data_IF_679356007903
#
_entry.id   IF_679356007903
#
_cell.length_a   1.000
_cell.length_b   1.000
_cell.length_c   1.000
_cell.angle_alpha   90.00
_cell.angle_beta   90.00
_cell.angle_gamma   90.00
#
_symmetry.space_group_name_H-M   'P 1'
#
loop_
_entity.id
_entity.type
_entity.pdbx_description
1 polymer ?
#
# COMPACT_ATOMS: atom_id res chain seq x y z
N UNK A 1 -24.97 -3.25 -3.79
CA UNK A 1 -24.07 -3.89 -2.88
C UNK A 1 -24.32 -5.20 -3.85
N UNK A 2 -23.76 -5.77 -4.57
CA UNK A 2 -23.50 -6.97 -5.30
C UNK A 2 -23.61 -8.41 -4.32
N UNK A 3 -22.98 -8.55 -3.10
CA UNK A 3 -23.04 -9.41 -2.18
C UNK A 3 -23.57 -9.06 -0.93
N UNK A 4 -23.36 -10.03 0.71
CA UNK A 4 -23.12 -9.44 1.30
C UNK A 4 -24.54 -9.13 2.55
N UNK A 5 -25.86 -8.91 1.28
CA UNK A 5 -27.32 -8.81 1.58
C UNK A 5 -27.29 -7.41 2.86
N UNK A 6 -26.04 -6.40 2.31
CA UNK A 6 -26.20 -5.25 3.47
C UNK A 6 -26.72 -4.06 2.49
N UNK A 7 -27.07 -2.92 3.14
CA UNK A 7 -26.67 -1.68 2.50
C UNK A 7 -25.35 -1.02 1.82
N UNK A 8 -25.87 -0.14 1.25
CA UNK A 8 -24.35 0.55 0.99
C UNK A 8 -23.86 1.29 2.09
N UNK A 9 -24.39 2.48 3.04
CA UNK A 9 -23.76 2.47 3.86
C UNK A 9 -23.42 1.77 4.83
N UNK A 10 -24.07 0.28 5.44
CA UNK A 10 -23.48 -0.75 6.19
C UNK A 10 -22.21 -1.28 5.16
N UNK A 11 -21.99 -1.12 4.21
CA UNK A 11 -20.84 -2.26 3.23
C UNK A 11 -20.11 -1.08 3.54
N UNK A 12 -20.43 0.21 3.53
CA UNK A 12 -19.45 1.57 3.87
C UNK A 12 -18.63 1.51 4.91
N UNK A 13 -19.50 1.47 5.99
CA UNK A 13 -19.23 1.37 7.46
C UNK A 13 -18.05 0.49 8.09
N UNK A 14 -18.09 -0.86 7.29
CA UNK A 14 -17.20 -1.67 7.33
C UNK A 14 -15.83 -1.44 7.07
N UNK A 15 -15.62 -0.44 6.04
CA UNK A 15 -13.85 -0.28 5.74
C UNK A 15 -14.00 1.20 5.89
N UNK A 16 -14.52 1.63 6.89
CA UNK A 16 -14.27 3.40 7.36
C UNK A 16 -14.65 3.40 8.56
N UNK A 17 -15.70 3.43 9.64
CA UNK A 17 -16.07 3.82 10.73
C UNK A 17 -16.36 2.69 11.87
N UNK A 18 -16.53 1.23 11.16
CA UNK A 18 -16.35 0.20 11.82
C UNK A 18 -14.87 0.15 12.52
N UNK A 19 -14.22 -0.42 11.52
CA UNK A 19 -12.54 -0.74 12.43
C UNK A 19 -12.19 0.67 12.79
N UNK A 20 -12.06 2.15 12.43
CA UNK A 20 -12.23 2.90 13.56
C UNK A 20 -12.33 3.31 15.11
N UNK A 21 -14.13 2.64 15.02
CA UNK A 21 -13.98 2.01 16.54
C UNK A 21 -13.72 0.55 16.65
N UNK A 22 -13.25 -0.27 16.09
CA UNK A 22 -12.51 -1.16 16.58
C UNK A 22 -10.75 -0.84 17.31
N UNK A 23 -10.76 0.13 16.36
CA UNK A 23 -9.36 0.74 17.54
C UNK A 23 -9.77 1.67 18.30
N UNK A 24 -10.21 2.04 18.44
CA UNK A 24 -10.66 3.38 19.53
C UNK A 24 -10.14 4.27 19.13
N UNK A 25 -10.61 4.77 17.55
CA UNK A 25 -9.79 6.39 16.75
C UNK A 25 -11.47 6.52 16.64
N UNK A 26 -12.60 6.09 16.83
CA UNK A 26 -13.68 7.10 16.16
C UNK A 26 -13.94 8.51 16.24
N UNK A 27 -13.55 8.57 17.28
CA UNK A 27 -13.60 10.39 17.84
C UNK A 27 -12.70 11.07 16.41
N UNK A 28 -11.62 10.67 16.10
CA UNK A 28 -10.93 11.04 14.85
C UNK A 28 -11.16 10.74 13.76
N UNK A 29 -11.46 9.71 13.12
CA UNK A 29 -11.47 9.33 11.96
C UNK A 29 -12.90 8.35 11.44
N UNK A 30 -12.91 7.66 10.22
CA UNK A 30 -13.49 6.64 10.03
C UNK A 30 -15.31 7.37 9.93
N UNK A 31 -15.39 8.66 9.49
CA UNK A 31 -16.51 9.37 9.20
C UNK A 31 -16.64 10.92 9.01
N UNK A 32 -16.93 11.64 7.87
CA UNK A 32 -17.26 12.98 7.68
C UNK A 32 -18.09 13.52 8.64
N UNK A 33 -17.38 14.27 9.98
CA UNK A 33 -17.84 15.21 10.85
C UNK A 33 -17.05 16.47 11.43
N UNK A 34 -17.62 17.55 11.62
CA UNK A 34 -16.72 18.59 12.27
C UNK A 34 -16.58 17.99 13.91
N UNK A 35 -14.75 18.41 13.91
CA UNK A 35 -14.24 17.87 14.89
C UNK A 35 -13.36 16.83 14.70
N UNK A 36 -13.36 16.32 13.66
CA UNK A 36 -13.03 14.80 13.40
C UNK A 36 -11.82 15.08 12.28
N UNK A 37 -10.34 14.63 12.09
CA UNK A 37 -9.34 14.56 11.09
C UNK A 37 -9.94 14.84 9.76
N UNK A 38 -9.64 15.49 8.68
CA UNK A 38 -9.77 15.74 7.49
C UNK A 38 -9.09 14.28 6.43
N UNK A 39 -9.72 13.02 6.55
CA UNK A 39 -8.91 12.32 6.27
C UNK A 39 -10.01 11.94 5.56
N UNK A 40 -9.59 12.24 3.89
CA UNK A 40 -10.97 12.20 3.04
C UNK A 40 -10.23 11.37 1.69
N UNK A 41 -11.26 11.00 1.24
CA UNK A 41 -10.78 10.04 -0.24
C UNK A 41 -12.04 11.06 -1.08
N UNK A 42 -11.12 11.86 -2.54
CA UNK A 42 -12.12 12.03 -3.81
C UNK A 42 -12.04 10.47 -4.49
N UNK A 43 -13.01 9.92 -5.19
CA UNK A 43 -13.30 8.99 -5.80
C UNK A 43 -13.74 9.64 -7.31
N UNK A 44 -13.69 9.38 -8.52
CA UNK A 44 -14.07 9.34 -9.83
C UNK A 44 -15.44 8.86 -9.90
N UNK A 45 -15.99 7.91 -9.40
CA UNK A 45 -17.11 7.82 -9.38
C UNK A 45 -17.70 6.65 -8.10
N UNK A 46 -18.87 6.38 -7.95
CA UNK A 46 -19.06 5.75 -6.47
C UNK A 46 -18.33 4.60 -6.24
N UNK A 47 -17.60 5.44 -4.71
CA UNK A 47 -16.86 4.56 -3.98
C UNK A 47 -16.78 2.70 -3.96
N UNK A 48 -17.94 2.14 -3.60
CA UNK A 48 -18.27 0.76 -4.12
C UNK A 48 -18.85 -0.03 -5.37
N UNK A 49 -18.23 0.97 -7.18
CA UNK A 49 -17.63 0.59 -7.69
C UNK A 49 -16.62 0.13 -8.21
N UNK A 50 -16.44 -0.97 -8.90
CA UNK A 50 -15.11 -1.26 -9.49
C UNK A 50 -14.56 -0.71 -10.23
N UNK A 51 -15.51 0.18 -11.29
CA UNK A 51 -14.89 0.89 -11.37
C UNK A 51 -13.82 2.10 -11.21
N UNK A 52 -14.30 2.64 -10.27
CA UNK A 52 -13.83 4.31 -8.86
C UNK A 52 -12.38 4.07 -9.18
N UNK A 53 -11.93 5.19 -9.05
CA UNK A 53 -10.65 5.32 -8.86
C UNK A 53 -10.51 6.16 -8.13
N UNK A 54 -9.61 6.30 -6.95
CA UNK A 54 -9.04 7.30 -6.00
C UNK A 54 -8.73 8.74 -6.69
N UNK A 55 -8.79 9.55 -6.94
CA UNK A 55 -8.67 10.62 -7.78
C UNK A 55 -7.40 11.97 -7.07
N UNK A 56 -8.11 11.74 -5.62
CA UNK A 56 -7.52 12.77 -4.76
C UNK A 56 -7.45 12.25 -3.17
N UNK A 57 -6.10 12.14 -2.68
CA UNK A 57 -6.44 11.78 -0.93
C UNK A 57 -5.75 12.95 -0.10
N UNK A 58 -6.25 13.51 0.88
CA UNK A 58 -6.00 13.69 1.88
C UNK A 58 -5.61 13.16 3.41
N UNK A 59 -4.86 13.68 4.24
CA UNK A 59 -4.80 13.02 5.39
C UNK A 59 -4.19 14.40 6.39
N UNK A 60 -4.73 14.46 7.68
CA UNK A 60 -4.99 15.63 8.52
C UNK A 60 -5.24 16.59 7.41
N UNK A 61 -6.04 16.87 6.19
CA UNK A 61 -6.41 18.26 6.11
C UNK A 61 -5.41 18.38 4.50
N UNK A 62 -4.01 18.24 4.47
CA UNK A 62 -2.93 17.97 3.73
C UNK A 62 -3.05 17.12 1.99
N UNK A 63 -3.00 17.66 1.18
CA UNK A 63 -3.42 16.86 0.16
C UNK A 63 -1.76 15.81 -0.16
N UNK A 64 -2.06 14.32 0.28
CA UNK A 64 -1.18 13.20 0.02
C UNK A 64 -0.86 12.93 -1.46
N UNK A 65 -2.32 12.51 -2.14
CA UNK A 65 -2.54 12.25 -3.36
C UNK A 65 -2.89 13.00 -4.32
N UNK A 66 -2.76 12.82 -5.36
CA UNK A 66 -3.08 13.26 -6.54
C UNK A 66 -3.04 12.62 -8.28
N UNK A 67 -3.93 11.92 -8.84
CA UNK A 67 -4.12 10.91 -9.40
C UNK A 67 -2.75 11.59 -10.84
N UNK A 68 -3.14 12.77 -11.51
CA UNK A 68 -2.92 13.70 -12.63
C UNK A 68 -1.07 13.47 -11.88
N UNK A 69 -0.96 14.45 -10.91
CA UNK A 69 0.92 14.32 -10.62
C UNK A 69 1.37 12.72 -10.29
N UNK A 70 0.70 12.17 -9.82
CA UNK A 70 1.05 10.89 -9.56
C UNK A 70 1.34 10.18 -10.93
N UNK A 71 0.62 10.52 -12.11
CA UNK A 71 1.33 9.68 -13.68
C UNK A 71 2.29 10.31 -13.83
N UNK A 72 2.56 12.32 -13.85
CA UNK A 72 3.72 12.08 -14.16
C UNK A 72 5.12 12.10 -13.22
N UNK A 73 5.01 11.42 -12.00
CA UNK A 73 5.86 10.95 -11.21
C UNK A 73 6.12 9.52 -11.49
N UNK A 74 5.39 8.41 -12.24
CA UNK A 74 5.87 7.36 -12.43
C UNK A 74 6.38 7.21 -13.50
N UNK A 75 6.36 8.55 -14.70
CA UNK A 75 7.04 8.04 -15.89
C UNK A 75 8.31 9.02 -15.56
N UNK A 76 8.76 9.95 -14.96
CA UNK A 76 9.74 10.49 -14.40
C UNK A 76 10.47 9.49 -13.58
N UNK A 77 9.87 8.44 -12.71
CA UNK A 77 10.70 7.38 -11.56
C UNK A 77 11.17 6.19 -12.63
N UNK A 78 10.16 6.14 -13.79
CA UNK A 78 10.43 5.15 -14.88
C UNK A 78 11.88 5.31 -15.28
N UNK A 79 11.88 6.79 -15.83
CA UNK A 79 13.27 7.22 -16.47
C UNK A 79 14.07 7.16 -15.86
N UNK A 80 13.96 7.58 -14.70
CA UNK A 80 15.31 7.29 -13.93
C UNK A 80 15.80 6.15 -13.46
N UNK A 81 14.69 5.61 -12.98
CA UNK A 81 14.90 3.97 -12.80
C UNK A 81 15.81 2.95 -13.80
N UNK A 82 15.63 3.64 -14.86
CA UNK A 82 16.57 2.99 -16.54
C UNK A 82 17.57 3.32 -16.21
N UNK A 83 17.82 5.16 -16.22
CA UNK A 83 19.14 5.33 -15.76
C UNK A 83 19.68 4.82 -15.09
N UNK A 84 19.52 5.26 -13.88
CA UNK A 84 20.68 4.44 -12.96
C UNK A 84 20.65 2.50 -12.73
N UNK A 85 19.96 2.01 -13.58
CA UNK A 85 20.23 0.47 -14.01
C UNK A 85 21.28 0.71 -14.93
N UNK A 86 21.12 1.63 -15.87
CA UNK A 86 22.48 1.53 -17.24
C UNK A 86 23.60 2.04 -16.88
N UNK A 87 23.70 2.68 -15.19
CA UNK A 87 24.97 3.00 -14.60
C UNK A 87 25.16 1.85 -14.08
N UNK A 88 24.53 0.84 -13.03
CA UNK A 88 24.52 -0.14 -12.37
C UNK A 88 25.11 -1.30 -13.41
N UNK A 89 24.96 -1.56 -14.67
CA UNK A 89 25.28 -2.48 -15.48
C UNK A 89 26.84 -1.82 -16.24
N UNK A 90 26.90 -0.82 -16.49
CA UNK A 90 28.30 -0.11 -17.11
C UNK A 90 29.08 -0.46 -15.99
N UNK A 91 29.01 -0.21 -14.68
CA UNK A 91 30.32 -0.30 -13.40
C UNK A 91 30.44 -2.09 -13.27
N UNK A 92 28.97 -2.70 -13.55
CA UNK A 92 29.41 -4.21 -13.62
C UNK A 92 30.59 -4.89 -14.65
N UNK A 93 30.40 -3.84 -15.78
CA UNK A 93 31.42 -4.25 -17.09
C UNK A 93 32.95 -3.84 -16.92
N UNK A 94 32.86 -2.71 -15.98
CA UNK A 94 34.14 -2.00 -16.08
C UNK A 94 35.21 -2.48 -14.56
N UNK A 95 34.79 -3.94 -14.57
CA UNK A 95 35.26 -4.90 -13.64
C UNK A 95 36.35 -4.61 -12.39
N UNK A 96 35.29 -3.33 -11.58
CA UNK A 96 35.75 -3.01 -10.36
C UNK A 96 34.93 -4.39 -9.30
N UNK A 97 35.91 -4.88 -8.40
CA UNK A 97 35.15 -6.28 -7.55
C UNK A 97 34.42 -5.26 -6.66
N UNK A 98 32.87 -5.77 -7.03
CA UNK A 98 32.02 -5.25 -5.81
C UNK A 98 32.45 -5.96 -4.66
N UNK A 99 32.96 -5.29 -3.35
CA UNK A 99 32.61 -5.82 -2.03
C UNK A 99 31.54 -5.98 -1.63
N UNK A 100 30.71 -6.92 -1.98
CA UNK A 100 29.94 -6.96 -1.32
C UNK A 100 29.39 -8.49 -2.58
N UNK A 101 29.17 -9.58 -1.32
CA UNK A 101 28.79 -11.22 -1.76
C UNK A 101 27.99 -11.44 -2.64
N UNK A 102 28.51 -12.02 -3.72
CA UNK A 102 27.96 -12.95 -4.51
C UNK A 102 26.89 -13.58 -4.31
N UNK A 103 26.58 -13.63 -3.06
CA UNK A 103 25.08 -14.74 -2.52
C UNK A 103 24.00 -14.48 -3.09
N UNK A 104 23.48 -14.97 -4.09
CA UNK A 104 22.57 -14.39 -4.42
C UNK A 104 21.00 -14.63 -3.51
N UNK A 105 20.35 -14.05 -3.77
CA UNK A 105 18.83 -14.62 -2.05
C UNK A 105 18.61 -16.20 -2.52
N UNK A 106 19.07 -16.69 -1.41
CA UNK A 106 18.41 -18.37 -1.62
C UNK A 106 17.17 -18.09 -0.41
N UNK A 107 15.99 -18.00 -0.82
CA UNK A 107 14.88 -17.88 -0.19
C UNK A 107 15.36 -19.10 0.90
N UNK A 108 14.92 -18.63 2.42
CA UNK A 108 15.18 -19.51 2.97
C UNK A 108 14.19 -20.47 2.59
N UNK A 109 14.25 -21.71 3.26
CA UNK A 109 12.57 -22.56 2.59
C UNK A 109 12.00 -22.68 3.95
N UNK A 110 10.91 -21.91 4.15
CA UNK A 110 10.21 -21.66 4.91
C UNK A 110 9.50 -22.79 5.42
N UNK A 111 9.64 -23.56 6.30
CA UNK A 111 9.00 -24.81 6.97
C UNK A 111 7.69 -24.90 6.87
N UNK A 112 7.07 -25.80 6.32
CA UNK A 112 5.71 -25.72 6.75
C UNK A 112 5.42 -25.83 8.27
N UNK A 113 5.15 -24.85 8.87
CA UNK A 113 4.75 -24.82 10.24
C UNK A 113 3.44 -25.43 10.26
N UNK A 114 2.90 -26.93 10.85
CA UNK A 114 1.43 -26.99 11.11
C UNK A 114 1.30 -26.69 12.42
N UNK A 115 -0.03 -26.65 13.24
CA UNK A 115 -0.20 -26.46 14.60
C UNK A 115 0.22 -27.32 15.40
N UNK A 116 0.23 -28.57 14.63
CA UNK A 116 1.07 -30.01 15.30
C UNK A 116 2.26 -29.78 15.28
N UNK A 117 3.21 -29.38 14.97
CA UNK A 117 4.90 -29.44 14.81
C UNK A 117 4.94 -29.13 15.87
N UNK A 118 5.43 -30.61 16.70
CA UNK A 118 6.37 -30.41 18.23
C UNK A 118 7.89 -30.81 17.63
N UNK A 119 8.43 -29.59 16.91
CA UNK A 119 10.19 -30.04 16.90
C UNK A 119 10.73 -28.16 17.98
N UNK A 120 11.77 -28.46 19.00
CA UNK A 120 12.54 -27.68 19.36
C UNK A 120 13.58 -27.39 18.67
N UNK A 121 13.50 -26.45 18.51
CA UNK A 121 14.79 -25.46 17.50
C UNK A 121 15.80 -25.31 18.32
N UNK A 122 16.87 -26.55 18.05
CA UNK A 122 18.63 -26.69 19.28
C UNK A 122 19.58 -27.27 18.27
N UNK A 123 19.84 -26.24 17.13
CA UNK A 123 21.20 -26.50 17.07
C UNK A 123 22.08 -25.26 15.91
#
# INVERSE_FOLDING_TARGET
>A
VKYGGVSEEEAWKMVTLNPAKMLRVDDRVGSVKVGKDADLVLWSDHPLSIYARAEKTWVDGVKYFDLEENRQWREWMRRERARLLAKVQAEKKSGMPSNGSAAGFRPRRHGHYHCDTMEDEGN
#
